data_IF_666238494005
#
_entry.id   IF_666238494005
#
_cell.length_a   1.000
_cell.length_b   1.000
_cell.length_c   1.000
_cell.angle_alpha   90.00
_cell.angle_beta   90.00
_cell.angle_gamma   90.00
#
_symmetry.space_group_name_H-M   'P 1'
#
loop_
_entity.id
_entity.type
_entity.pdbx_description
1 polymer ?
#
# COMPACT_ATOMS: atom_id res chain seq x y z
N UNK A 1 2.35 -20.29 -15.95
CA UNK A 1 1.14 -19.39 -16.01
C UNK A 1 1.44 -19.25 -14.32
N UNK A 2 2.79 -18.72 -13.83
CA UNK A 2 2.69 -18.89 -12.52
C UNK A 2 2.05 -18.08 -11.76
N UNK A 3 1.32 -18.49 -10.23
CA UNK A 3 -0.06 -17.61 -9.42
C UNK A 3 1.27 -16.50 -9.11
N UNK A 4 0.38 -15.68 -9.26
CA UNK A 4 1.11 -14.39 -8.51
C UNK A 4 0.22 -14.57 -6.81
N UNK A 5 1.40 -14.81 -5.97
CA UNK A 5 0.54 -14.96 -4.20
C UNK A 5 -0.08 -13.69 -3.98
N UNK A 6 -1.13 -13.69 -3.55
CA UNK A 6 -1.30 -12.33 -2.90
C UNK A 6 -0.81 -11.66 -1.53
N UNK A 7 -0.70 -10.70 -1.43
CA UNK A 7 -0.30 -9.91 0.00
C UNK A 7 0.21 -10.89 0.76
N UNK A 8 -0.98 -11.39 1.71
CA UNK A 8 -1.13 -12.26 3.01
C UNK A 8 -0.14 -13.75 2.08
N UNK A 9 0.08 -14.71 1.23
CA UNK A 9 0.96 -15.43 0.87
C UNK A 9 2.52 -15.00 0.31
N UNK A 10 2.49 -13.80 0.59
CA UNK A 10 4.05 -12.95 0.13
C UNK A 10 4.51 -12.72 1.73
N UNK A 11 3.95 -11.95 2.16
CA UNK A 11 3.78 -11.63 3.77
C UNK A 11 3.81 -13.00 4.79
N UNK A 12 3.50 -14.28 4.56
CA UNK A 12 3.48 -15.74 5.30
C UNK A 12 4.90 -16.04 4.74
N UNK A 13 5.03 -15.65 3.29
CA UNK A 13 6.46 -16.47 2.73
C UNK A 13 7.16 -16.33 2.95
N UNK A 14 7.87 -14.45 3.34
CA UNK A 14 8.87 -13.51 3.00
C UNK A 14 8.86 -13.44 4.97
N UNK A 15 8.03 -13.46 5.92
CA UNK A 15 8.10 -13.65 7.47
C UNK A 15 8.64 -14.70 7.60
N UNK A 16 8.26 -16.48 7.26
CA UNK A 16 8.69 -17.67 7.67
C UNK A 16 10.47 -17.52 7.02
N UNK A 17 10.90 -16.66 6.07
CA UNK A 17 12.17 -16.76 5.52
C UNK A 17 12.94 -16.06 6.64
N UNK A 18 12.57 -15.25 7.10
CA UNK A 18 13.23 -14.22 8.20
C UNK A 18 13.19 -14.55 9.69
N UNK A 19 11.98 -14.74 9.93
CA UNK A 19 12.09 -15.72 11.17
C UNK A 19 12.99 -16.67 10.51
N UNK A 20 13.39 -17.69 9.94
CA UNK A 20 14.01 -18.38 10.34
C UNK A 20 15.59 -17.78 9.80
N UNK A 21 16.05 -16.86 9.53
CA UNK A 21 17.23 -16.65 9.40
C UNK A 21 17.53 -15.81 10.86
N UNK A 22 16.74 -15.01 11.41
CA UNK A 22 17.05 -14.29 12.92
C UNK A 22 16.68 -14.97 14.39
N UNK A 23 15.98 -16.58 14.17
CA UNK A 23 14.94 -17.38 14.97
C UNK A 23 13.84 -16.62 15.98
N UNK A 24 13.18 -15.50 15.92
CA UNK A 24 12.55 -14.73 16.26
C UNK A 24 11.09 -14.45 15.25
N UNK A 25 9.92 -14.93 15.67
CA UNK A 25 8.50 -15.19 15.08
C UNK A 25 8.29 -13.67 16.37
N UNK A 26 8.59 -12.51 15.20
CA UNK A 26 7.39 -11.35 15.55
C UNK A 26 6.16 -11.30 14.82
N UNK A 27 5.45 -11.28 14.79
CA UNK A 27 3.79 -10.87 14.37
C UNK A 27 3.61 -9.66 13.82
N UNK A 28 3.31 -9.95 12.47
CA UNK A 28 3.13 -8.70 11.45
C UNK A 28 2.04 -7.87 12.15
N UNK A 29 2.59 -6.60 12.03
CA UNK A 29 1.84 -5.41 12.95
C UNK A 29 0.08 -5.53 12.56
N UNK A 30 -0.45 -5.51 13.20
CA UNK A 30 -2.11 -5.36 12.78
C UNK A 30 -2.55 -4.94 12.08
N UNK A 31 -2.90 -5.77 11.28
CA UNK A 31 -3.65 -5.00 9.76
C UNK A 31 -5.04 -4.31 10.41
N UNK A 32 -5.45 -3.19 10.07
CA UNK A 32 -6.74 -2.42 10.42
C UNK A 32 -7.86 -3.43 10.35
N UNK A 33 -8.75 -3.45 10.58
CA UNK A 33 -10.15 -4.07 10.10
C UNK A 33 -10.58 -3.22 8.63
N UNK A 34 -11.07 -4.31 8.24
CA UNK A 34 -11.85 -3.89 6.84
C UNK A 34 -12.77 -2.94 7.25
N UNK A 35 -12.79 -2.41 6.33
CA UNK A 35 -14.06 -0.56 6.55
C UNK A 35 -15.56 -1.27 5.79
N UNK A 36 -16.52 -1.27 6.55
CA UNK A 36 -17.57 -1.02 5.57
C UNK A 36 -18.26 -0.12 5.36
N UNK A 37 -19.65 -0.22 4.54
CA UNK A 37 -19.45 0.89 3.92
C UNK A 37 -20.31 2.58 4.62
N UNK A 38 -20.21 2.29 5.74
CA UNK A 38 -20.71 3.70 7.18
C UNK A 38 -19.25 4.16 7.51
N UNK A 39 -18.28 3.20 7.48
CA UNK A 39 -16.77 3.32 7.45
C UNK A 39 -15.81 4.68 6.07
N UNK A 40 -16.20 4.19 5.03
CA UNK A 40 -15.56 4.52 4.13
C UNK A 40 -16.43 6.03 3.98
N UNK A 41 -17.88 5.76 4.48
CA UNK A 41 -17.98 7.37 4.00
C UNK A 41 -17.83 7.93 4.64
N UNK A 42 -17.99 8.09 6.50
CA UNK A 42 -17.18 8.88 7.31
C UNK A 42 -15.99 9.04 6.78
N UNK A 43 -14.90 8.20 6.24
CA UNK A 43 -13.59 8.59 5.79
C UNK A 43 -13.98 9.87 5.00
N UNK A 44 -14.53 9.94 3.52
CA UNK A 44 -14.81 10.63 2.87
C UNK A 44 -15.01 12.21 3.31
N UNK A 45 -16.35 11.83 4.30
CA UNK A 45 -16.99 12.86 4.72
C UNK A 45 -15.70 13.98 5.35
N UNK A 46 -15.03 13.54 6.51
CA UNK A 46 -13.86 13.64 7.05
C UNK A 46 -12.69 14.51 6.47
N UNK A 47 -12.31 14.44 5.61
CA UNK A 47 -11.18 14.84 4.53
C UNK A 47 -11.71 15.68 3.62
N UNK A 48 -13.38 16.47 3.86
CA UNK A 48 -14.28 17.26 2.94
C UNK A 48 -14.51 16.55 1.32
N UNK A 49 -14.33 15.09 1.22
CA UNK A 49 -14.82 14.56 -0.33
C UNK A 49 -16.60 14.02 0.11
N UNK A 50 -16.92 14.60 -0.95
CA UNK A 50 -18.47 14.45 -1.00
C UNK A 50 -18.68 12.98 -1.34
N UNK A 51 -19.24 11.56 -1.08
CA UNK A 51 -19.44 10.63 -1.12
C UNK A 51 -20.07 10.41 -2.38
N UNK A 52 -19.52 10.35 -3.06
CA UNK A 52 -20.41 10.20 -4.78
C UNK A 52 -20.10 8.50 -5.01
N UNK A 53 -21.06 8.08 -6.11
CA UNK A 53 -21.31 6.75 -5.99
C UNK A 53 -19.67 6.22 -6.45
N UNK A 54 -19.16 6.61 -7.60
CA UNK A 54 -17.69 6.05 -8.19
C UNK A 54 -17.00 6.23 -6.46
N UNK A 55 -16.18 7.24 -5.60
CA UNK A 55 -15.67 7.43 -4.46
C UNK A 55 -16.00 5.86 -3.35
N UNK A 56 -17.24 6.00 -3.13
CA UNK A 56 -17.43 5.05 -2.60
C UNK A 56 -18.11 3.59 -2.83
N UNK A 57 -18.16 3.21 -4.56
CA UNK A 57 -17.45 2.04 -4.38
C UNK A 57 -15.73 1.57 -4.70
N UNK A 58 -14.94 2.71 -5.12
CA UNK A 58 -13.33 2.52 -5.35
C UNK A 58 -12.78 2.52 -3.73
N UNK A 59 -13.48 3.44 -2.63
CA UNK A 59 -13.57 3.48 -1.60
C UNK A 59 -13.68 2.04 -0.52
N UNK A 60 -14.12 1.41 -1.10
CA UNK A 60 -15.02 -0.17 -0.48
C UNK A 60 -14.17 -1.13 -0.98
N UNK A 61 -13.77 -1.22 -2.45
CA UNK A 61 -12.62 -2.44 -3.03
C UNK A 61 -11.41 -1.75 -2.14
N UNK A 62 -10.91 -0.51 -2.07
CA UNK A 62 -9.51 0.17 -1.42
C UNK A 62 -9.75 -0.37 -0.05
N UNK A 63 -10.40 0.25 0.98
CA UNK A 63 -10.49 0.10 2.17
C UNK A 63 -11.19 -1.22 3.03
N UNK A 64 -11.83 -1.80 2.34
CA UNK A 64 -12.81 -3.32 2.48
C UNK A 64 -11.67 -4.23 2.68
N UNK A 65 -10.42 -4.36 2.44
CA UNK A 65 -9.62 -5.29 2.67
C UNK A 65 -8.44 -5.56 3.75
N UNK A 66 -8.68 -4.33 4.35
CA UNK A 66 -8.03 -3.76 5.33
C UNK A 66 -6.43 -2.97 4.49
N UNK A 67 -5.30 -3.09 5.45
CA UNK A 67 -4.19 -2.47 4.84
C UNK A 67 -3.79 -3.05 3.51
N UNK A 68 -3.56 -2.46 2.97
CA UNK A 68 -3.13 -2.79 1.14
C UNK A 68 -2.28 -1.83 0.25
N UNK A 69 -1.18 -2.30 -0.78
CA UNK A 69 -1.16 -1.56 -1.76
C UNK A 69 -1.13 -2.18 -3.08
N UNK A 70 -1.61 -1.70 -3.71
CA UNK A 70 -2.43 -1.50 -5.04
C UNK A 70 -1.83 -0.49 -6.07
N UNK A 71 -2.11 -0.85 -7.59
CA UNK A 71 -1.80 0.62 -8.82
C UNK A 71 -2.98 0.58 -9.34
N UNK A 72 -3.40 1.93 -9.69
CA UNK A 72 -4.54 1.97 -10.45
C UNK A 72 -4.81 0.84 -11.02
N UNK A 73 -4.43 0.25 -12.32
CA UNK A 73 -4.75 -0.94 -12.83
C UNK A 73 -5.40 -2.53 -11.99
N UNK A 74 -4.59 -2.58 -11.12
CA UNK A 74 -5.15 -3.48 -10.06
C UNK A 74 -6.85 -2.90 -9.66
N UNK A 75 -7.11 -2.06 -9.15
CA UNK A 75 -8.08 -1.48 -8.03
C UNK A 75 -8.94 -1.23 -9.87
N UNK A 76 -8.78 -0.77 -10.79
CA UNK A 76 -9.60 -0.80 -12.17
C UNK A 76 -9.78 -2.19 -12.28
N UNK A 77 -8.82 -3.26 -12.33
CA UNK A 77 -9.67 -4.47 -12.41
C UNK A 77 -10.39 -5.25 -11.74
N UNK A 78 -10.26 -5.10 -10.34
CA UNK A 78 -11.09 -5.59 -8.93
C UNK A 78 -12.94 -4.28 -9.23
N UNK A 79 -12.44 -2.96 -9.77
CA UNK A 79 -13.65 -2.45 -9.96
C UNK A 79 -14.48 -3.20 -11.13
N UNK A 80 -14.15 -3.44 -12.02
CA UNK A 80 -14.68 -4.37 -13.35
C UNK A 80 -14.90 -5.46 -13.02
N UNK A 81 -14.45 -6.47 -12.24
CA UNK A 81 -14.77 -7.92 -11.42
C UNK A 81 -16.11 -7.55 -10.21
N UNK A 82 -16.51 -6.50 -9.80
CA UNK A 82 -17.52 -6.24 -8.90
C UNK A 82 -18.58 -5.27 -10.10
N UNK A 83 -17.95 -5.40 -11.36
CA UNK A 83 -19.43 -4.59 -12.22
C UNK A 83 -19.42 -3.90 -12.02
N UNK A 84 -18.35 -2.64 -11.45
CA UNK A 84 -18.60 -1.27 -11.27
C UNK A 84 -18.79 -0.91 -12.61
N UNK A 85 -19.44 0.17 -13.01
CA UNK A 85 -19.24 1.02 -14.39
C UNK A 85 -18.50 2.34 -13.99
N UNK A 86 -16.83 1.63 -14.10
CA UNK A 86 -16.35 2.97 -13.90
C UNK A 86 -15.25 2.77 -14.82
N UNK A 87 -14.72 3.79 -15.24
CA UNK A 87 -13.97 3.85 -16.40
C UNK A 87 -11.89 4.18 -15.33
N UNK A 88 -11.10 3.56 -16.28
CA UNK A 88 -9.59 3.37 -15.94
C UNK A 88 -9.48 4.88 -15.43
N UNK A 89 -9.41 5.98 -16.33
CA UNK A 89 -9.65 7.53 -15.65
C UNK A 89 -10.13 7.98 -14.64
N UNK A 90 -10.78 7.66 -14.68
CA UNK A 90 -12.33 7.71 -13.19
C UNK A 90 -11.22 7.25 -11.88
N UNK A 91 -10.96 5.90 -12.00
CA UNK A 91 -9.53 5.17 -11.32
C UNK A 91 -8.57 6.31 -10.79
N UNK A 92 -7.94 6.60 -11.44
CA UNK A 92 -6.41 7.41 -11.84
C UNK A 92 -6.89 8.94 -10.74
N UNK A 93 -8.29 9.65 -10.87
CA UNK A 93 -8.47 10.61 -10.72
C UNK A 93 -9.26 10.23 -9.23
N UNK A 94 -9.99 9.22 -8.81
CA UNK A 94 -10.24 9.05 -7.62
C UNK A 94 -9.25 8.84 -6.68
N UNK A 95 -8.38 8.18 -6.97
CA UNK A 95 -6.74 7.71 -6.41
C UNK A 95 -6.58 9.46 -6.18
N UNK A 96 -5.96 9.96 -7.21
CA UNK A 96 -4.98 11.11 -6.67
C UNK A 96 -6.35 11.99 -5.95
N UNK A 97 -7.47 12.47 -6.02
CA UNK A 97 -8.05 13.22 -5.10
C UNK A 97 -8.11 12.51 -3.28
N UNK A 98 -8.20 11.01 -3.42
CA UNK A 98 -7.50 10.04 -2.20
C UNK A 98 -6.06 10.77 -1.38
N UNK A 99 -5.37 10.75 -2.56
CA UNK A 99 -4.24 11.16 -2.37
C UNK A 99 -3.91 12.36 -1.84
N UNK A 100 -4.60 13.27 -2.46
CA UNK A 100 -4.23 14.63 -2.26
C UNK A 100 -5.30 15.38 -0.39
N UNK A 101 -6.05 14.35 -0.26
CA UNK A 101 -6.93 14.18 0.83
C UNK A 101 -5.95 13.56 1.95
N UNK A 102 -5.05 12.60 1.62
CA UNK A 102 -4.41 11.96 2.86
C UNK A 102 -5.00 10.52 3.19
N UNK A 103 -6.27 10.22 2.33
CA UNK A 103 -6.58 8.84 2.58
C UNK A 103 -5.65 7.82 2.00
N UNK A 104 -4.90 7.91 0.89
CA UNK A 104 -3.67 6.83 0.66
C UNK A 104 -2.69 7.64 0.30
N UNK A 105 -1.52 7.08 0.23
CA UNK A 105 -0.16 7.44 0.24
C UNK A 105 0.44 7.34 -1.55
N UNK A 106 1.08 8.17 -2.13
CA UNK A 106 1.92 7.56 -3.20
C UNK A 106 3.16 7.31 -2.94
N UNK A 107 3.54 6.23 -3.76
CA UNK A 107 4.43 5.29 -3.63
C UNK A 107 5.38 5.66 -5.12
N UNK A 108 6.24 6.20 -5.49
CA UNK A 108 6.70 6.54 -6.87
C UNK A 108 7.68 5.69 -7.11
N UNK A 109 7.84 4.49 -7.32
CA UNK A 109 8.82 3.40 -7.98
C UNK A 109 9.82 3.67 -9.39
N UNK A 110 10.89 4.18 -9.23
CA UNK A 110 11.87 4.53 -10.86
C UNK A 110 11.42 3.04 -11.40
N UNK A 111 11.12 3.87 -12.70
CA UNK A 111 10.95 2.63 -13.58
C UNK A 111 9.47 1.51 -13.63
N UNK A 112 9.03 2.03 -12.72
CA UNK A 112 7.65 1.06 -12.43
C UNK A 112 6.22 2.04 -12.21
N UNK A 113 4.99 1.59 -11.73
CA UNK A 113 4.12 1.95 -11.43
C UNK A 113 3.76 3.16 -10.69
N UNK A 114 3.28 3.75 -10.69
CA UNK A 114 2.73 4.47 -9.10
C UNK A 114 1.77 3.52 -8.44
N UNK A 115 2.33 2.92 -7.09
CA UNK A 115 1.66 2.53 -6.03
C UNK A 115 0.76 3.27 -4.91
N UNK A 116 0.02 2.63 -4.67
CA UNK A 116 -0.96 3.39 -3.51
C UNK A 116 -1.46 2.62 -2.26
N UNK A 117 -0.86 3.26 -1.43
CA UNK A 117 -1.01 2.40 0.16
C UNK A 117 -1.84 3.22 0.90
N UNK A 118 -2.87 2.39 1.46
CA UNK A 118 -4.09 2.41 2.51
C UNK A 118 -3.49 2.95 3.55
N UNK A 119 -2.34 2.70 4.28
CA UNK A 119 -1.62 2.90 5.82
C UNK A 119 -0.63 3.94 5.09
N UNK A 120 -1.20 5.68 5.65
CA UNK A 120 -0.77 6.82 5.73
C UNK A 120 0.46 7.02 6.49
N UNK A 121 0.91 6.47 7.08
CA UNK A 121 1.52 6.84 8.61
C UNK A 121 3.09 6.25 8.30
N UNK A 122 4.06 6.87 8.62
CA UNK A 122 5.43 6.94 8.23
C UNK A 122 5.85 5.31 8.52
N UNK A 123 5.82 4.99 7.25
CA UNK A 123 6.93 3.52 7.24
C UNK A 123 7.77 3.57 6.01
N UNK A 124 8.30 2.07 5.76
CA UNK A 124 9.23 1.58 4.83
C UNK A 124 8.50 0.54 4.06
N UNK A 125 9.04 0.26 2.82
CA UNK A 125 8.86 -0.78 1.74
C UNK A 125 10.10 -1.54 1.18
N UNK A 126 10.04 -3.09 1.43
CA UNK A 126 10.35 -3.69 0.48
C UNK A 126 9.67 -3.62 -1.00
N UNK A 127 10.23 -3.33 -2.25
CA UNK A 127 9.96 -4.09 -3.33
C UNK A 127 11.03 -5.19 -3.76
N UNK A 128 9.73 -6.52 -4.68
CA UNK A 128 10.18 -7.47 -4.91
C UNK A 128 10.18 -7.25 -6.39
N UNK A 129 11.98 -7.02 -7.38
CA UNK A 129 11.92 -7.14 -8.74
C UNK A 129 11.84 -7.98 -9.30
N UNK A 130 11.02 -8.25 -10.08
CA UNK A 130 10.38 -9.36 -11.22
C UNK A 130 8.87 -9.67 -11.05
N UNK A 131 8.38 -9.38 -9.81
CA UNK A 131 7.43 -9.48 -8.98
C UNK A 131 6.26 -8.88 -9.09
N UNK A 132 6.52 -7.28 -8.99
CA UNK A 132 6.05 -6.06 -9.32
C UNK A 132 5.19 -5.96 -7.80
N UNK A 133 5.68 -6.79 -7.01
CA UNK A 133 5.16 -7.09 -5.38
C UNK A 133 5.72 -5.59 -4.34
N UNK A 134 5.00 -4.88 -3.96
CA UNK A 134 5.43 -4.05 -2.49
C UNK A 134 4.84 -4.62 -1.30
N UNK A 135 5.24 -4.45 -0.03
CA UNK A 135 4.98 -4.99 0.94
C UNK A 135 5.77 -3.80 2.31
N UNK A 136 5.31 -3.82 3.31
CA UNK A 136 5.65 -3.16 4.77
C UNK A 136 7.20 -3.25 5.60
N UNK A 137 7.73 -2.89 5.15
CA UNK A 137 8.99 -3.30 6.30
C UNK A 137 8.31 -3.36 7.56
N UNK A 138 8.55 -4.21 8.12
CA UNK A 138 8.83 -4.02 9.91
C UNK A 138 9.20 -2.65 10.31
N UNK A 139 8.82 -2.32 11.52
CA UNK A 139 9.40 -0.76 11.89
C UNK A 139 10.85 -1.32 12.68
N UNK A 140 10.91 -2.29 13.58
CA UNK A 140 12.10 -2.81 14.20
C UNK A 140 13.31 -3.28 13.30
N UNK A 141 12.95 -3.26 11.88
CA UNK A 141 13.76 -3.76 11.02
C UNK A 141 14.86 -2.36 9.69
N UNK A 142 14.42 -1.33 10.63
CA UNK A 142 14.55 -0.16 10.02
C UNK A 142 15.04 0.63 10.65
N UNK A 143 15.74 1.84 11.37
CA UNK A 143 15.98 2.53 12.27
C UNK A 143 16.90 4.00 11.24
N UNK A 144 16.30 5.15 11.20
CA UNK A 144 16.19 6.14 10.51
C UNK A 144 16.28 7.14 11.42
N UNK A 145 16.54 7.22 12.31
CA UNK A 145 17.02 8.44 13.84
C UNK A 145 18.37 9.22 13.54
N UNK A 146 19.08 9.14 12.79
CA UNK A 146 20.52 8.81 12.41
C UNK A 146 19.97 10.71 10.93
N UNK A 147 19.01 10.69 10.27
CA UNK A 147 18.88 11.85 9.36
C UNK A 147 18.21 12.94 9.78
N UNK A 148 19.25 14.02 9.26
CA UNK A 148 19.49 14.70 10.02
C UNK A 148 18.72 16.25 8.83
N UNK A 149 17.98 17.39 9.31
CA UNK A 149 17.83 18.39 8.30
C UNK A 149 18.71 19.18 7.93
N UNK A 150 19.21 19.31 6.88
CA UNK A 150 20.53 20.59 6.54
C UNK A 150 19.93 22.00 7.58
N UNK A 151 20.83 23.08 7.60
CA UNK A 151 20.24 24.47 8.58
C UNK A 151 19.50 24.86 8.09
N UNK A 152 17.83 24.97 8.46
CA UNK A 152 17.20 26.34 8.48
C UNK A 152 15.83 25.24 7.13
N UNK A 153 16.35 23.97 7.13
CA UNK A 153 14.94 23.20 6.97
C UNK A 153 14.57 22.15 7.99
N UNK A 154 13.42 21.52 7.27
CA UNK A 154 12.75 20.42 8.08
C UNK A 154 12.18 19.22 7.14
N UNK A 155 12.39 17.75 7.87
CA UNK A 155 12.20 16.60 6.99
C UNK A 155 10.92 16.88 6.88
N UNK A 156 10.47 17.14 5.80
CA UNK A 156 8.36 17.06 5.28
C UNK A 156 8.81 15.15 5.22
N UNK A 157 9.39 14.46 5.11
CA UNK A 157 9.01 13.13 4.72
C UNK A 157 10.64 11.84 4.72
N UNK A 158 10.74 11.14 5.17
CA UNK A 158 11.56 10.09 4.55
C UNK A 158 11.10 8.79 4.05
N UNK A 159 11.08 8.48 2.75
CA UNK A 159 10.87 7.37 2.02
C UNK A 159 11.74 6.15 1.39
N UNK A 160 11.98 5.40 2.39
CA UNK A 160 12.83 4.43 1.73
C UNK A 160 12.16 2.83 1.27
N UNK A 161 13.00 2.34 0.10
CA UNK A 161 12.79 1.34 -0.99
C UNK A 161 13.65 0.34 -0.73
N UNK A 162 13.55 -0.64 -0.27
CA UNK A 162 14.68 -1.46 -0.01
C UNK A 162 13.87 -2.77 -1.64
N UNK A 163 14.81 -2.75 -2.66
CA UNK A 163 14.89 -3.79 -3.67
C UNK A 163 14.98 -4.98 -2.83
N UNK A 164 14.40 -6.02 -3.38
CA UNK A 164 14.68 -7.02 -3.61
C UNK A 164 14.41 -8.42 -4.04
N UNK A 165 15.16 -9.62 -3.89
CA UNK A 165 14.51 -10.25 -5.29
C UNK A 165 14.58 -11.78 -4.83
N UNK A 166 14.62 -13.27 -5.13
CA UNK A 166 14.20 -14.22 -4.67
C UNK A 166 15.55 -15.15 -5.11
N UNK A 167 16.31 -15.12 -4.05
CA UNK A 167 17.39 -16.29 -4.16
C UNK A 167 17.37 -17.66 -5.22
N UNK A 168 17.97 -17.05 -5.76
CA UNK A 168 18.38 -18.41 -6.78
C UNK A 168 19.17 -18.96 -6.16
N UNK A 169 18.43 -20.60 -5.80
CA UNK A 169 18.52 -21.34 -5.08
C UNK A 169 19.76 -22.30 -6.21
N UNK A 170 20.93 -22.26 -6.29
CA UNK A 170 22.41 -23.13 -7.06
C UNK A 170 22.06 -24.05 -6.44
#
# INVERSE_FOLDING_TARGET
VTKLLSDEEWRTLMMAEAARARGVLTPPAAKRPACGFQDVKGRLEKVGLRPTRQRMTLGLLLFGKGDRHTTAEELYQEATQARANISLATVYNTLKQFSDAGLVREIALYGSRLWYDTKTGAHQHFYVEGEEHLFDIPAEDLNLADVRAPEGMEIVSVDVIVRVRPKTNS
#
